data_IF_483737307669
#
_entry.id   IF_483737307669
#
_cell.length_a   1.000
_cell.length_b   1.000
_cell.length_c   1.000
_cell.angle_alpha   90.00
_cell.angle_beta   90.00
_cell.angle_gamma   90.00
#
_symmetry.space_group_name_H-M   'P 1'
#
loop_
_entity.id
_entity.type
_entity.pdbx_description
1 polymer ?
#
# COMPACT_ATOMS: atom_id res chain seq x y z
N UNK A 1 -3.52 -14.00 5.64
CA UNK A 1 -3.63 -12.65 5.81
C UNK A 1 -4.26 -12.36 4.72
N UNK A 2 -4.85 -10.76 4.88
CA UNK A 2 -5.73 -10.51 3.70
C UNK A 2 -5.36 -8.73 4.28
N UNK A 3 -5.72 -7.90 3.34
CA UNK A 3 -5.89 -6.42 3.61
C UNK A 3 -7.14 -6.27 4.04
N UNK A 4 -7.29 -4.95 4.54
CA UNK A 4 -8.44 -4.92 5.24
C UNK A 4 -8.55 -3.57 5.12
N UNK A 5 -9.66 -2.65 5.13
CA UNK A 5 -9.74 -1.14 6.21
C UNK A 5 -10.36 -1.40 7.56
N UNK A 6 -9.52 -1.21 8.01
CA UNK A 6 -9.49 -1.45 9.79
C UNK A 6 -10.66 -0.10 10.85
N UNK A 7 -11.57 0.00 11.42
CA UNK A 7 -12.22 0.92 12.25
C UNK A 7 -11.73 0.79 13.15
N UNK A 8 -11.23 2.11 14.06
CA UNK A 8 -11.52 2.02 16.08
C UNK A 8 -12.76 2.73 16.26
N UNK A 9 -12.89 1.90 17.11
CA UNK A 9 -13.87 2.44 18.38
C UNK A 9 -13.87 3.42 19.17
N UNK A 10 -12.04 3.11 19.53
CA UNK A 10 -11.57 4.46 20.63
C UNK A 10 -9.74 3.60 20.18
N UNK A 11 -9.66 4.53 20.73
CA UNK A 11 -7.68 4.59 20.83
C UNK A 11 -7.12 3.51 21.13
N UNK A 12 -6.93 3.16 19.67
CA UNK A 12 -5.78 1.77 19.89
C UNK A 12 -6.11 0.44 19.97
N UNK A 13 -8.10 0.65 19.51
CA UNK A 13 -8.67 -0.30 19.62
C UNK A 13 -9.44 -0.65 18.42
N UNK A 14 -9.73 -1.89 17.70
CA UNK A 14 -10.13 -2.06 16.66
C UNK A 14 -11.19 -2.86 16.29
N UNK A 15 -12.56 -2.44 16.11
CA UNK A 15 -13.75 -3.07 16.64
C UNK A 15 -14.63 -3.94 15.14
N UNK A 16 -13.74 -3.53 14.28
CA UNK A 16 -14.03 -4.20 13.11
C UNK A 16 -13.41 -3.44 11.74
N UNK A 17 -13.27 -4.62 10.71
CA UNK A 17 -12.65 -4.17 9.63
C UNK A 17 -13.29 -4.84 8.19
N UNK A 18 -13.03 -4.26 7.34
CA UNK A 18 -14.00 -4.81 6.03
C UNK A 18 -12.82 -5.34 4.90
N UNK A 19 -12.33 -6.59 4.23
CA UNK A 19 -11.46 -6.81 3.93
C UNK A 19 -11.83 -6.60 2.45
N UNK A 20 -10.31 -6.83 1.38
CA UNK A 20 -10.49 -6.41 -0.36
C UNK A 20 -11.77 -7.64 -1.13
N UNK A 21 -12.35 -8.79 -0.61
CA UNK A 21 -13.60 -9.17 -0.64
C UNK A 21 -14.50 -8.55 -0.02
N UNK A 22 -14.98 -7.54 0.37
CA UNK A 22 -15.89 -6.54 1.12
C UNK A 22 -16.83 -7.65 1.87
N UNK A 23 -15.92 -8.40 2.92
CA UNK A 23 -16.16 -9.05 3.71
C UNK A 23 -16.17 -8.31 4.82
N UNK A 24 -17.23 -8.22 6.40
CA UNK A 24 -16.85 -7.56 7.17
C UNK A 24 -16.11 -8.49 8.29
N UNK A 25 -15.56 -7.77 9.16
CA UNK A 25 -14.39 -9.24 10.48
C UNK A 25 -15.21 -8.40 11.24
N UNK A 26 -16.10 -8.50 12.42
CA UNK A 26 -16.41 -7.90 13.58
C UNK A 26 -15.20 -8.71 14.98
N UNK A 27 -14.43 -7.59 15.65
CA UNK A 27 -13.96 -8.17 16.87
C UNK A 27 -14.41 -7.69 18.18
N UNK A 28 -15.05 -8.75 18.88
CA UNK A 28 -15.83 -8.94 20.39
C UNK A 28 -15.33 -9.74 20.98
N UNK A 29 -13.88 -8.88 22.04
CA UNK A 29 -13.97 -7.40 22.08
C UNK A 29 -13.05 -7.45 21.26
N UNK A 30 -12.75 -5.53 21.18
CA UNK A 30 -11.99 -5.21 19.94
C UNK A 30 -10.25 -5.62 20.24
N UNK A 31 -9.60 -5.91 19.23
CA UNK A 31 -7.90 -6.30 19.35
C UNK A 31 -7.20 -4.41 19.60
N UNK A 32 -5.72 -5.07 20.10
CA UNK A 32 -5.30 -3.44 19.99
C UNK A 32 -4.06 -3.27 19.40
N UNK A 33 -4.37 -2.11 18.35
CA UNK A 33 -3.35 -2.38 17.83
C UNK A 33 -2.77 -0.42 17.71
N UNK A 34 -1.37 -0.92 18.45
CA UNK A 34 -0.58 0.45 18.81
C UNK A 34 -0.36 1.63 17.69
N UNK A 35 0.03 1.25 16.50
CA UNK A 35 -0.41 2.62 15.92
C UNK A 35 -1.95 3.10 15.00
N UNK A 36 -2.63 2.41 15.53
CA UNK A 36 -3.98 2.83 14.98
C UNK A 36 -4.77 4.10 16.33
N UNK A 37 -4.34 5.00 16.25
CA UNK A 37 -4.13 6.07 17.42
C UNK A 37 -5.61 6.65 17.50
N UNK A 38 -5.77 7.19 16.56
CA UNK A 38 -6.87 7.70 16.33
C UNK A 38 -8.32 7.08 16.28
N UNK A 39 -9.37 7.37 17.18
CA UNK A 39 -10.70 7.21 17.47
C UNK A 39 -11.53 7.35 16.40
N UNK A 40 -12.37 6.24 16.03
CA UNK A 40 -13.30 6.54 14.84
C UNK A 40 -12.83 6.90 13.36
N UNK A 41 -11.64 6.18 13.47
CA UNK A 41 -10.98 6.19 12.20
C UNK A 41 -10.80 5.06 11.78
N UNK A 42 -10.60 5.39 9.92
CA UNK A 42 -10.22 4.22 9.34
C UNK A 42 -9.02 3.79 8.73
N UNK A 43 -8.37 3.02 9.12
CA UNK A 43 -6.87 2.49 8.57
C UNK A 43 -6.93 1.01 7.77
N UNK A 44 -5.51 1.73 6.89
CA UNK A 44 -5.77 0.56 5.94
C UNK A 44 -4.28 -0.43 6.58
N UNK A 45 -4.72 -1.56 6.60
CA UNK A 45 -3.60 -2.69 7.20
C UNK A 45 -4.04 -3.98 6.29
N UNK A 46 -2.75 -5.08 6.61
CA UNK A 46 -2.88 -5.96 6.41
C UNK A 46 -2.87 -6.75 7.83
N UNK A 47 -3.89 -7.59 7.91
CA UNK A 47 -4.67 -8.70 8.91
C UNK A 47 -3.85 -9.76 8.74
N UNK A 48 -3.69 -10.65 10.31
CA UNK A 48 -3.07 -11.60 10.28
C UNK A 48 -3.72 -12.04 11.07
N UNK A 49 -4.32 -13.44 11.39
CA UNK A 49 -5.32 -13.94 12.34
C UNK A 49 -4.58 -15.25 12.58
N UNK A 50 -4.27 -15.28 13.56
CA UNK A 50 -3.43 -16.60 14.13
C UNK A 50 -4.64 -17.34 14.89
N UNK A 51 -4.91 -18.87 14.13
CA UNK A 51 -6.20 -19.65 14.85
C UNK A 51 -5.12 -20.23 15.99
N UNK A 52 -5.15 -20.16 17.00
CA UNK A 52 -4.09 -20.89 18.15
C UNK A 52 -5.16 -22.53 18.09
N UNK A 53 -4.32 -23.80 18.33
CA UNK A 53 -5.29 -24.64 19.14
C UNK A 53 -6.28 -24.33 19.71
N UNK A 54 -5.76 -23.56 21.19
CA UNK A 54 -6.30 -23.43 21.78
C UNK A 54 -7.47 -22.42 22.38
N UNK A 55 -7.80 -22.00 20.53
CA UNK A 55 -9.02 -21.10 21.12
C UNK A 55 -8.61 -19.80 21.06
N UNK A 56 -7.39 -19.41 21.45
CA UNK A 56 -6.99 -18.04 21.48
C UNK A 56 -6.86 -17.36 20.34
N UNK A 57 -7.49 -16.45 19.66
CA UNK A 57 -7.49 -15.77 18.48
C UNK A 57 -6.80 -14.64 18.41
N UNK A 58 -5.34 -14.51 18.27
CA UNK A 58 -4.23 -13.35 18.19
C UNK A 58 -4.24 -13.05 16.93
N UNK A 59 -5.29 -11.72 16.21
CA UNK A 59 -5.44 -10.56 15.88
C UNK A 59 -4.09 -9.58 15.51
N UNK A 60 -3.29 -9.30 14.85
CA UNK A 60 -2.46 -8.33 14.50
C UNK A 60 -2.32 -7.88 13.38
N UNK A 61 -1.81 -7.05 13.23
CA UNK A 61 -1.81 -5.73 12.04
C UNK A 61 -0.70 -5.22 11.46
N UNK A 62 -0.32 -5.19 10.46
CA UNK A 62 0.70 -4.40 9.76
C UNK A 62 0.21 -3.33 9.05
N UNK A 63 0.53 -2.17 9.46
CA UNK A 63 0.44 -1.06 8.29
C UNK A 63 0.61 -1.08 7.36
N UNK A 64 -0.24 -0.37 6.43
CA UNK A 64 -0.08 -0.88 4.77
C UNK A 64 -0.14 1.13 4.71
N UNK A 65 0.92 1.68 4.01
CA UNK A 65 0.65 2.87 3.59
C UNK A 65 -0.04 3.08 2.56
N UNK A 66 -1.18 4.08 2.31
CA UNK A 66 -2.17 4.69 1.82
C UNK A 66 -1.54 5.78 0.81
N UNK A 67 -1.13 5.36 -0.49
CA UNK A 67 -0.25 6.57 -1.50
C UNK A 67 -1.40 7.17 -2.49
N UNK A 68 -1.35 8.16 -2.79
CA UNK A 68 -2.64 9.00 -3.79
C UNK A 68 -1.56 9.53 -4.51
N UNK A 69 -2.18 8.85 -5.99
CA UNK A 69 -0.93 9.82 -7.02
C UNK A 69 -0.72 11.08 -7.02
N UNK A 70 0.27 11.16 -6.95
CA UNK A 70 0.88 12.93 -7.39
C UNK A 70 1.23 13.74 -8.78
N UNK A 71 1.41 15.22 -9.05
CA UNK A 71 1.97 15.55 -9.80
C UNK A 71 3.60 15.00 -10.15
N UNK A 72 4.03 14.60 -11.23
CA UNK A 72 5.68 15.02 -10.89
C UNK A 72 6.32 15.93 -11.21
N UNK A 73 7.29 16.06 -10.38
CA UNK A 73 8.28 16.69 -10.59
C UNK A 73 9.64 16.44 -11.63
N UNK A 74 10.20 17.97 -11.92
CA UNK A 74 11.02 18.03 -12.79
C UNK A 74 12.13 16.97 -12.53
N UNK A 75 12.70 16.17 -11.36
CA UNK A 75 13.45 14.97 -10.96
C UNK A 75 12.92 14.53 -10.53
N UNK A 76 12.06 13.37 -10.73
CA UNK A 76 11.03 12.31 -10.08
C UNK A 76 12.39 11.00 -9.61
N UNK A 77 12.81 10.81 -8.54
CA UNK A 77 13.72 9.34 -8.14
C UNK A 77 13.31 8.40 -8.28
N UNK A 78 13.91 7.60 -9.25
CA UNK A 78 13.10 6.32 -9.34
C UNK A 78 14.66 5.12 -8.19
N UNK A 79 14.73 5.53 -7.67
CA UNK A 79 16.15 4.09 -7.20
C UNK A 79 15.38 2.97 -6.91
N UNK A 80 15.94 1.62 -7.07
CA UNK A 80 15.49 0.56 -7.40
C UNK A 80 14.94 0.03 -5.85
N UNK A 81 14.03 -0.96 -5.91
CA UNK A 81 13.04 -1.48 -5.00
C UNK A 81 13.33 -3.15 -5.41
N UNK A 82 12.89 -4.12 -4.23
CA UNK A 82 12.26 -5.18 -4.84
C UNK A 82 11.17 -5.22 -4.87
N UNK A 83 10.37 -5.73 -6.50
CA UNK A 83 9.24 -5.35 -6.33
C UNK A 83 8.48 -7.21 -5.91
N UNK A 84 8.00 -7.61 -4.88
CA UNK A 84 7.60 -9.30 -4.43
C UNK A 84 6.38 -9.54 -5.15
N UNK A 85 5.39 -8.52 -4.71
CA UNK A 85 3.60 -8.69 -5.82
C UNK A 85 3.27 -7.67 -5.96
N UNK A 86 2.35 -7.35 -6.80
CA UNK A 86 1.64 -6.34 -7.40
C UNK A 86 -0.32 -6.97 -7.55
N UNK A 87 -1.27 -6.34 -7.35
CA UNK A 87 -2.21 -7.15 -7.19
C UNK A 87 -3.13 -6.35 -7.03
N UNK A 88 -4.52 -6.38 -8.36
CA UNK A 88 -5.81 -5.59 -7.93
C UNK A 88 -6.59 -6.13 -7.03
N UNK A 89 -7.05 -5.13 -5.93
CA UNK A 89 -7.86 -6.25 -4.94
C UNK A 89 -9.02 -6.52 -5.72
N UNK A 90 -9.94 -7.67 -5.17
CA UNK A 90 -11.07 -8.32 -5.66
C UNK A 90 -11.87 -7.44 -5.77
N UNK A 91 -12.01 -6.62 -4.66
CA UNK A 91 -13.24 -5.33 -4.96
C UNK A 91 -12.64 -4.42 -5.88
N UNK A 92 -12.08 -4.15 -6.50
CA UNK A 92 -11.56 -3.27 -6.99
C UNK A 92 -10.87 -1.85 -6.69
N UNK A 93 -11.05 -1.97 -5.14
CA UNK A 93 -10.95 -0.69 -4.35
C UNK A 93 -9.48 -0.45 -4.68
N UNK A 94 -8.22 -0.63 -4.59
CA UNK A 94 -7.35 -0.84 -4.20
C UNK A 94 -6.23 -1.48 -5.38
N UNK A 95 -4.95 -0.91 -5.97
CA UNK A 95 -3.56 -1.60 -6.48
C UNK A 95 -2.90 -1.87 -5.30
N UNK A 96 -2.86 -3.07 -4.73
CA UNK A 96 -1.76 -3.34 -3.60
C UNK A 96 -0.37 -3.72 -3.79
N UNK A 97 0.65 -2.90 -3.85
CA UNK A 97 2.11 -3.56 -3.89
C UNK A 97 2.53 -4.37 -2.57
N UNK A 98 3.68 -5.31 -2.87
CA UNK A 98 4.46 -6.06 -1.45
C UNK A 98 5.69 -5.47 -1.78
N UNK A 99 6.70 -4.22 -1.30
CA UNK A 99 7.74 -3.96 -1.64
C UNK A 99 9.17 -4.67 -1.01
N UNK A 100 10.07 -4.82 -1.17
CA UNK A 100 11.70 -4.88 -0.28
C UNK A 100 12.33 -3.68 -0.44
N UNK A 101 12.63 -2.79 0.68
CA UNK A 101 13.03 -1.56 0.57
C UNK A 101 14.10 -1.65 1.40
N UNK A 102 15.48 -1.91 0.52
CA UNK A 102 16.95 -1.61 1.62
C UNK A 102 17.21 -0.58 2.32
N UNK A 103 17.29 -0.86 3.02
CA UNK A 103 17.89 0.28 4.79
C UNK A 103 18.89 0.02 5.39
N UNK A 104 18.96 0.66 6.00
CA UNK A 104 20.22 0.63 7.45
C UNK A 104 20.26 1.97 8.38
N UNK A 105 21.27 1.81 9.46
CA UNK A 105 20.94 3.25 10.11
C UNK A 105 22.08 4.52 8.95
N UNK A 106 21.38 5.07 8.54
CA UNK A 106 21.88 6.65 7.90
C UNK A 106 22.50 7.32 9.14
N UNK A 107 24.01 7.56 8.64
CA UNK A 107 24.93 8.78 9.02
C UNK A 107 24.27 9.94 10.09
N UNK A 108 23.36 10.69 9.34
CA UNK A 108 22.61 11.31 9.50
C UNK A 108 20.93 10.88 9.83
N UNK A 109 20.55 11.49 11.05
CA UNK A 109 18.85 10.65 11.76
C UNK A 109 17.77 11.29 10.68
N UNK A 110 17.97 12.67 9.56
CA UNK A 110 17.34 13.45 9.06
C UNK A 110 17.11 13.02 8.14
N UNK A 111 18.37 12.04 7.49
CA UNK A 111 18.05 10.76 6.44
C UNK A 111 16.73 10.02 6.57
N UNK A 112 15.98 10.08 5.77
CA UNK A 112 14.93 9.48 5.67
C UNK A 112 14.71 9.22 4.11
N UNK A 113 14.28 8.01 3.50
CA UNK A 113 13.72 7.32 2.53
C UNK A 113 12.24 8.23 2.29
N UNK A 114 12.12 8.69 0.88
CA UNK A 114 10.85 9.09 0.02
C UNK A 114 10.52 7.48 -0.71
N UNK A 115 9.11 7.57 -0.32
CA UNK A 115 8.24 6.73 -1.21
C UNK A 115 6.94 7.28 -1.54
N UNK A 116 6.64 7.40 -3.08
CA UNK A 116 5.69 7.75 -2.99
C UNK A 116 5.04 7.24 -5.07
N UNK A 117 4.12 7.81 -5.08
CA UNK A 117 3.26 7.42 -6.52
C UNK A 117 3.44 8.36 -7.55
N UNK A 118 3.46 8.37 -8.87
CA UNK A 118 3.76 9.99 -9.47
C UNK A 118 2.40 8.93 -10.94
N UNK A 119 1.76 10.28 -11.06
CA UNK A 119 1.02 10.45 -12.52
C UNK A 119 1.76 11.00 -13.65
N UNK A 120 2.16 9.72 -14.13
CA UNK A 120 3.18 10.25 -15.57
C UNK A 120 2.64 11.09 -16.48
N UNK A 121 1.46 10.28 -17.02
CA UNK A 121 0.26 10.24 -18.12
C UNK A 121 -1.24 9.88 -18.03
N UNK A 122 -1.90 10.51 -18.32
CA UNK A 122 -3.20 10.13 -18.66
C UNK A 122 -3.91 10.60 -19.73
N UNK A 123 -4.37 9.71 -20.53
CA UNK A 123 -5.15 9.81 -21.64
C UNK A 123 -6.97 9.02 -21.55
N UNK A 124 -7.64 9.87 -22.44
CA UNK A 124 -8.81 9.73 -22.28
C UNK A 124 -9.51 9.08 -23.82
N UNK A 125 -10.04 8.03 -24.00
CA UNK A 125 -9.97 7.28 -25.39
C UNK A 125 -11.43 8.09 -25.98
N UNK A 126 -11.52 7.82 -27.21
CA UNK A 126 -12.91 7.91 -27.67
C UNK A 126 -14.34 7.38 -27.06
N UNK A 127 -14.08 6.31 -26.60
CA UNK A 127 -15.03 5.65 -25.54
C UNK A 127 -15.20 6.28 -24.42
N UNK A 128 -14.15 7.26 -24.04
CA UNK A 128 -14.41 7.67 -22.55
C UNK A 128 -13.80 6.69 -21.33
N UNK A 129 -13.08 5.79 -21.88
CA UNK A 129 -12.24 4.93 -21.16
C UNK A 129 -10.87 5.46 -20.97
N UNK A 130 -10.13 5.55 -19.78
CA UNK A 130 -8.98 6.62 -19.54
C UNK A 130 -7.54 5.36 -19.39
N UNK A 131 -6.62 5.61 -19.87
CA UNK A 131 -5.26 5.28 -19.50
C UNK A 131 -4.16 5.91 -18.48
N UNK A 132 -4.00 5.26 -17.54
CA UNK A 132 -3.14 6.34 -16.53
C UNK A 132 -1.94 5.53 -16.09
N UNK A 133 -0.78 6.31 -16.55
CA UNK A 133 0.37 5.83 -16.02
C UNK A 133 0.87 6.41 -15.05
N UNK A 134 1.22 5.38 -14.02
CA UNK A 134 1.58 5.81 -12.67
C UNK A 134 3.10 5.00 -12.76
N UNK A 135 3.96 5.53 -11.65
CA UNK A 135 5.21 5.78 -11.56
C UNK A 135 5.69 5.29 -9.81
N UNK A 136 6.10 4.51 -9.55
CA UNK A 136 6.62 4.54 -7.87
C UNK A 136 7.76 5.57 -8.19
N UNK A 137 8.12 6.55 -7.08
CA UNK A 137 9.15 7.44 -6.82
C UNK A 137 9.72 6.83 -5.64
N UNK A 138 10.79 6.50 -5.61
CA UNK A 138 11.58 6.07 -4.77
C UNK A 138 12.78 7.04 -4.65
N UNK A 139 13.16 7.52 -3.55
CA UNK A 139 14.49 8.56 -3.17
C UNK A 139 15.12 7.17 -1.99
N UNK A 140 16.21 7.07 -2.20
CA UNK A 140 17.05 6.63 -1.30
C UNK A 140 17.51 7.34 -0.03
N UNK A 141 17.98 8.90 -0.34
CA UNK A 141 18.38 9.37 0.41
C UNK A 141 19.35 9.43 0.92
N UNK A 142 20.39 8.39 0.70
CA UNK A 142 22.14 8.07 1.04
C UNK A 142 21.75 6.97 2.24
N UNK A 143 20.46 6.61 2.14
CA UNK A 143 20.35 5.80 3.92
C UNK A 143 21.22 4.58 2.97
N UNK A 144 21.97 3.82 4.13
CA UNK A 144 22.35 2.50 3.36
C UNK A 144 21.27 1.51 3.38
N UNK A 145 22.16 0.52 2.11
CA UNK A 145 21.52 -0.83 2.19
C UNK A 145 21.92 -2.02 2.88
N UNK A 146 21.58 -2.22 3.66
CA UNK A 146 22.09 -3.35 4.99
C UNK A 146 21.20 -4.76 5.05
N UNK A 147 20.26 -4.06 5.04
CA UNK A 147 18.98 -4.92 5.16
C UNK A 147 17.63 -4.49 4.07
N UNK A 148 17.03 -5.82 4.32
CA UNK A 148 15.95 -5.64 3.76
C UNK A 148 14.10 -5.33 4.54
N UNK A 149 13.39 -3.94 4.46
CA UNK A 149 12.40 -3.55 4.99
C UNK A 149 11.55 -4.02 3.81
N UNK A 150 10.36 -4.93 4.60
CA UNK A 150 8.90 -4.63 3.58
C UNK A 150 8.16 -3.93 4.19
N UNK A 151 7.31 -3.59 2.81
CA UNK A 151 6.79 -2.62 2.38
C UNK A 151 5.18 -2.96 2.15
N UNK A 152 4.11 -2.62 3.11
CA UNK A 152 2.36 -2.53 2.01
C UNK A 152 1.93 -1.43 1.96
N UNK A 153 1.41 -1.61 0.47
CA UNK A 153 1.34 -0.05 0.02
C UNK A 153 -0.14 -0.49 -0.52
N UNK A 154 -1.10 0.50 -0.79
CA UNK A 154 -2.40 0.21 -1.55
C UNK A 154 -2.21 1.62 -1.88
N UNK A 155 -2.75 1.95 -3.26
CA UNK A 155 -2.96 3.37 -4.17
C UNK A 155 -4.89 3.18 -4.46
N UNK A 156 -5.49 3.82 -3.94
CA UNK A 156 -6.63 3.02 -4.29
C UNK A 156 -6.88 4.16 -5.35
N UNK A 157 -8.41 3.83 -5.98
CA UNK A 157 -8.43 3.52 -7.66
C UNK A 157 -10.44 4.44 -7.42
N UNK A 158 -10.64 5.25 -6.31
CA UNK A 158 -11.74 5.73 -6.16
C UNK A 158 -11.70 6.94 -7.21
N UNK A 159 -10.63 7.17 -7.66
CA UNK A 159 -10.53 8.48 -8.94
C UNK A 159 -11.19 7.93 -10.15
N UNK A 160 -10.79 6.93 -10.46
CA UNK A 160 -10.97 5.78 -11.97
C UNK A 160 -12.46 5.44 -12.19
N UNK A 161 -12.91 4.69 -12.73
CA UNK A 161 -14.04 3.81 -13.35
C UNK A 161 -13.49 2.49 -13.58
N UNK A 162 -14.91 1.68 -13.77
CA UNK A 162 -14.51 0.37 -14.39
C UNK A 162 -14.41 0.75 -15.75
N UNK A 163 -13.27 -0.32 -16.54
CA UNK A 163 -12.76 -0.34 -17.62
C UNK A 163 -11.47 0.87 -18.16
N UNK A 164 -11.17 1.80 -16.81
CA UNK A 164 -9.66 2.37 -16.77
C UNK A 164 -8.74 1.56 -17.28
N UNK A 165 -8.02 1.84 -17.50
CA UNK A 165 -6.32 0.94 -17.24
C UNK A 165 -5.47 1.58 -16.77
N UNK A 166 -4.84 1.11 -15.73
CA UNK A 166 -3.94 1.51 -14.40
C UNK A 166 -2.46 0.90 -15.20
N UNK A 167 -1.35 1.59 -15.64
CA UNK A 167 0.07 0.80 -15.80
C UNK A 167 0.58 1.62 -14.91
N UNK A 168 1.01 0.53 -13.67
CA UNK A 168 1.95 1.11 -12.82
C UNK A 168 3.88 0.59 -13.19
N UNK A 169 4.82 1.46 -13.30
CA UNK A 169 5.83 1.24 -13.66
C UNK A 169 6.71 1.19 -12.20
N UNK A 170 7.48 0.06 -12.04
CA UNK A 170 8.22 0.27 -10.64
C UNK A 170 9.81 -0.22 -11.52
N UNK A 171 10.84 0.74 -10.66
CA UNK A 171 12.10 0.52 -11.36
C UNK A 171 12.59 -0.69 -9.70
N UNK A 172 13.65 -1.68 -10.42
CA UNK A 172 13.81 -2.50 -9.48
C UNK A 172 15.42 -2.75 -9.70
N UNK A 173 15.82 -3.47 -9.15
CA UNK A 173 17.17 -4.52 -9.36
C UNK A 173 17.95 -4.70 -10.16
N UNK A 174 16.69 -5.42 -11.02
CA UNK A 174 16.32 -6.15 -12.42
C UNK A 174 15.84 -5.10 -13.83
N UNK A 175 15.56 -3.95 -13.45
CA UNK A 175 15.33 -3.12 -14.19
C UNK A 175 13.82 -2.55 -14.18
N UNK A 176 13.36 -1.78 -14.88
CA UNK A 176 11.97 -1.41 -14.92
C UNK A 176 10.96 -2.58 -15.47
N UNK A 177 10.11 -2.75 -14.58
CA UNK A 177 8.53 -3.81 -14.35
C UNK A 177 7.44 -2.56 -14.61
N UNK A 178 7.18 -3.30 -15.39
CA UNK A 178 5.51 -2.44 -15.80
C UNK A 178 4.51 -3.60 -15.31
N UNK A 179 3.14 -3.47 -15.18
CA UNK A 179 1.95 -4.25 -15.04
C UNK A 179 0.69 -3.14 -14.57
N UNK A 180 -0.27 -3.83 -16.01
CA UNK A 180 -1.80 -3.20 -16.39
C UNK A 180 -2.57 -3.66 -15.48
N UNK A 181 -3.48 -2.94 -15.07
CA UNK A 181 -4.55 -3.38 -14.49
C UNK A 181 -5.53 -2.61 -14.57
N UNK A 182 -6.71 -3.66 -15.09
CA UNK A 182 -8.22 -2.83 -16.01
C UNK A 182 -9.40 -2.71 -14.76
N UNK A 183 -9.86 -1.81 -14.80
CA UNK A 183 -10.98 -1.68 -13.33
C UNK A 183 -12.08 -2.06 -14.00
#
# INVERSE_FOLDING_TARGET
AEMADMHTAAKCKVDYAVTDTDEKLTFNPPFSCHWATTPDSTYRAMLYNKKSPDKTEGNTCVKVWVLHPMKPSKDTPTDPVKLQSSWLSQNKKYINLRLGVMSGKPDDEKQKQKIGIVLNKQVTHTNGKKAIDLQLLHNRNHVPAYYTNILYISIPTASYKSGDSIRLKVNTYQGMMEKTFVL
#
